data_IF_572845339529
#
_entry.id   IF_572845339529
#
_cell.length_a   1.000
_cell.length_b   1.000
_cell.length_c   1.000
_cell.angle_alpha   90.00
_cell.angle_beta   90.00
_cell.angle_gamma   90.00
#
_symmetry.space_group_name_H-M   'P 1'
#
loop_
_entity.id
_entity.type
_entity.pdbx_description
1 polymer ?
#
# COMPACT_ATOMS: atom_id res chain seq x y z
N UNK A 1 -3.49 23.57 0.70
CA UNK A 1 -3.13 22.80 1.18
C UNK A 1 -4.33 21.51 0.92
N UNK A 2 -4.37 20.53 0.65
CA UNK A 2 -5.83 19.44 0.49
C UNK A 2 -5.02 18.36 1.57
N UNK A 3 -6.16 17.86 2.54
CA UNK A 3 -5.57 16.83 3.06
C UNK A 3 -6.84 15.63 3.02
N UNK A 4 -6.34 14.55 2.72
CA UNK A 4 -7.11 13.60 2.70
C UNK A 4 -6.66 12.37 3.94
N UNK A 5 -7.65 12.42 4.36
CA UNK A 5 -8.08 11.39 5.27
C UNK A 5 -8.49 9.97 4.98
N UNK A 6 -7.85 9.00 6.16
CA UNK A 6 -7.88 7.23 5.30
C UNK A 6 -8.00 6.70 6.94
N UNK A 7 -8.93 6.64 7.49
CA UNK A 7 -9.69 5.86 8.49
C UNK A 7 -8.91 4.19 8.51
N UNK A 8 -8.61 3.96 9.70
CA UNK A 8 -8.25 2.62 10.79
C UNK A 8 -9.53 1.36 9.55
N UNK A 9 -10.26 1.69 9.86
CA UNK A 9 -11.82 0.98 9.74
C UNK A 9 -12.03 1.43 8.26
N UNK A 10 -11.73 0.92 7.06
CA UNK A 10 -12.34 1.11 5.64
C UNK A 10 -13.79 0.51 5.48
N UNK A 11 -14.88 1.47 6.20
CA UNK A 11 -15.83 0.79 5.75
C UNK A 11 -16.86 1.40 4.42
N UNK A 12 -18.00 0.46 3.77
CA UNK A 12 -18.56 0.86 3.04
C UNK A 12 -19.01 2.26 3.04
N UNK A 13 -19.37 2.91 3.56
CA UNK A 13 -19.60 3.95 3.81
C UNK A 13 -18.29 5.19 3.46
N UNK A 14 -17.05 4.67 4.54
CA UNK A 14 -16.03 5.19 3.74
C UNK A 14 -16.05 5.37 1.94
N UNK A 15 -16.01 4.11 1.72
CA UNK A 15 -15.68 4.04 -0.01
C UNK A 15 -16.63 5.15 -0.36
N UNK A 16 -18.11 4.72 -0.29
CA UNK A 16 -18.86 5.17 -0.83
C UNK A 16 -18.74 6.98 -0.44
N UNK A 17 -17.70 7.24 0.36
CA UNK A 17 -17.72 8.66 0.51
C UNK A 17 -16.65 8.97 -1.21
N UNK A 18 -14.93 8.24 -0.68
CA UNK A 18 -14.25 7.57 -1.46
C UNK A 18 -14.79 8.26 -2.78
N UNK A 19 -15.70 7.39 -3.30
CA UNK A 19 -16.15 6.87 -4.91
C UNK A 19 -16.82 8.82 -5.38
N UNK A 20 -17.54 9.30 -4.43
CA UNK A 20 -18.19 10.37 -4.27
C UNK A 20 -17.00 11.99 -4.72
N UNK A 21 -15.84 11.39 -4.10
CA UNK A 21 -14.72 12.93 -4.70
C UNK A 21 -14.56 12.54 -5.56
N UNK A 22 -14.06 11.04 -6.53
CA UNK A 22 -13.64 10.67 -7.70
C UNK A 22 -14.54 11.33 -8.41
N UNK A 23 -15.74 11.46 -8.28
CA UNK A 23 -16.63 11.83 -9.16
C UNK A 23 -17.30 13.34 -9.29
N UNK A 24 -16.24 14.00 -8.21
CA UNK A 24 -16.28 15.53 -8.57
C UNK A 24 -14.86 15.64 -8.72
N UNK A 25 -13.78 15.07 -8.82
CA UNK A 25 -12.59 15.18 -9.25
C UNK A 25 -13.07 15.32 -10.99
N UNK A 26 -13.25 14.49 -11.33
CA UNK A 26 -13.66 13.61 -12.99
C UNK A 26 -14.38 15.07 -13.52
N UNK A 27 -15.96 15.37 -12.41
CA UNK A 27 -16.93 16.49 -13.25
C UNK A 27 -16.13 17.88 -13.20
N UNK A 28 -15.14 18.15 -12.65
CA UNK A 28 -14.39 19.49 -12.54
C UNK A 28 -13.99 19.27 -14.45
N UNK A 29 -13.23 18.23 -14.49
CA UNK A 29 -12.86 17.98 -15.46
C UNK A 29 -13.64 18.00 -17.57
N UNK A 30 -15.21 17.43 -16.85
CA UNK A 30 -16.17 16.80 -17.86
C UNK A 30 -16.91 18.16 -17.84
N UNK A 31 -16.92 19.19 -17.11
CA UNK A 31 -18.05 20.10 -16.96
C UNK A 31 -18.86 20.65 -17.89
N UNK A 32 -18.07 21.19 -19.17
CA UNK A 32 -19.07 21.32 -20.66
C UNK A 32 -19.89 19.89 -20.75
N UNK A 33 -18.98 18.98 -21.48
CA UNK A 33 -19.79 18.13 -21.88
C UNK A 33 -20.69 17.23 -20.97
N UNK A 34 -20.73 17.31 -19.99
CA UNK A 34 -22.18 16.62 -18.72
C UNK A 34 -22.66 17.78 -18.57
N UNK A 35 -22.60 19.26 -18.78
CA UNK A 35 -24.00 19.89 -18.84
C UNK A 35 -24.42 19.94 -20.11
N UNK A 36 -23.83 19.88 -20.89
CA UNK A 36 -24.48 19.38 -22.65
C UNK A 36 -25.32 18.01 -22.44
N UNK A 37 -24.79 16.73 -21.82
CA UNK A 37 -25.58 15.29 -21.59
C UNK A 37 -26.81 16.14 -20.82
N UNK A 38 -26.13 16.23 -19.55
CA UNK A 38 -27.50 16.91 -18.57
C UNK A 38 -28.71 17.90 -19.36
N UNK A 39 -28.47 18.92 -19.85
CA UNK A 39 -29.52 19.36 -20.70
C UNK A 39 -30.21 18.36 -21.33
N UNK A 40 -29.31 17.64 -22.17
CA UNK A 40 -30.27 16.58 -23.47
C UNK A 40 -31.16 15.54 -22.85
N UNK A 41 -30.72 15.08 -21.05
CA UNK A 41 -31.45 14.26 -20.78
C UNK A 41 -32.67 14.77 -19.84
N UNK A 42 -32.25 15.98 -19.50
CA UNK A 42 -33.64 16.84 -18.88
C UNK A 42 -34.65 16.97 -19.64
N UNK A 43 -34.48 17.56 -21.28
CA UNK A 43 -35.39 17.88 -22.24
C UNK A 43 -35.83 16.73 -22.31
N UNK A 44 -35.19 15.48 -22.56
CA UNK A 44 -35.79 14.15 -23.00
C UNK A 44 -36.92 13.80 -21.92
N UNK A 45 -35.96 13.50 -20.85
CA UNK A 45 -37.23 13.49 -19.58
C UNK A 45 -38.38 14.51 -19.48
N UNK A 46 -38.18 15.70 -19.55
CA UNK A 46 -39.62 16.84 -19.56
C UNK A 46 -40.13 16.00 -20.94
N UNK A 47 -39.69 15.62 -21.62
CA UNK A 47 -40.97 15.39 -22.68
C UNK A 47 -41.66 14.17 -22.48
N UNK A 48 -41.22 13.08 -21.89
CA UNK A 48 -41.41 11.84 -21.52
C UNK A 48 -42.63 11.85 -20.50
N UNK A 49 -42.52 12.99 -19.26
CA UNK A 49 -43.36 13.30 -18.45
C UNK A 49 -44.20 14.21 -18.83
N UNK A 50 -44.10 14.69 -19.99
CA UNK A 50 -45.39 16.09 -20.08
C UNK A 50 -46.64 15.47 -20.34
N UNK A 51 -46.88 14.55 -20.62
CA UNK A 51 -48.48 13.50 -20.94
C UNK A 51 -48.79 13.17 -18.92
N UNK A 52 -47.89 12.93 -17.94
CA UNK A 52 -48.14 12.81 -16.77
C UNK A 52 -48.58 14.35 -16.04
N UNK A 53 -47.60 15.84 -16.89
CA UNK A 53 -47.92 16.69 -16.22
C UNK A 53 -49.34 17.74 -16.61
N UNK A 54 -49.70 17.06 -18.18
CA UNK A 54 -50.85 17.01 -18.39
C UNK A 54 -52.09 16.65 -18.05
N UNK A 55 -51.86 15.27 -17.25
CA UNK A 55 -53.44 14.74 -17.30
C UNK A 55 -53.30 14.66 -15.72
N UNK A 56 -52.31 15.57 -14.80
CA UNK A 56 -52.60 16.25 -13.93
C UNK A 56 -52.94 17.05 -13.48
N UNK A 57 -52.64 18.05 -14.43
CA UNK A 57 -53.22 19.18 -14.35
C UNK A 57 -54.70 19.12 -14.94
N UNK A 58 -55.50 18.19 -15.47
CA UNK A 58 -56.74 18.17 -16.00
C UNK A 58 -57.76 17.29 -15.04
N UNK A 59 -56.93 16.58 -14.60
CA UNK A 59 -57.06 15.57 -12.66
C UNK A 59 -57.62 16.57 -11.57
N UNK A 60 -56.24 17.21 -11.10
CA UNK A 60 -56.37 17.93 -10.04
C UNK A 60 -56.86 19.42 -10.23
N UNK A 61 -56.46 19.87 -11.72
CA UNK A 61 -56.53 21.68 -11.58
C UNK A 61 -55.30 21.87 -11.12
N UNK A 62 -54.35 21.48 -11.01
CA UNK A 62 -52.79 21.68 -10.20
C UNK A 62 -51.91 21.73 -11.39
N UNK A 63 -51.13 22.55 -11.61
CA UNK A 63 -49.91 22.37 -12.80
C UNK A 63 -48.47 21.68 -11.50
N UNK A 64 -48.23 19.93 -11.97
CA UNK A 64 -47.30 19.83 -11.63
C UNK A 64 -46.62 18.96 -11.99
N UNK A 65 -45.14 19.52 -12.60
CA UNK A 65 -44.38 18.84 -12.74
C UNK A 65 -43.45 18.08 -12.09
N UNK A 66 -42.59 16.69 -12.71
CA UNK A 66 -41.24 16.42 -11.81
C UNK A 66 -40.32 17.09 -12.39
N UNK A 67 -39.89 17.48 -11.21
CA UNK A 67 -38.69 18.02 -10.65
C UNK A 67 -37.49 17.35 -11.13
N UNK A 68 -36.08 17.73 -12.10
CA UNK A 68 -34.98 16.36 -12.21
C UNK A 68 -33.62 17.27 -10.88
N UNK A 69 -32.97 15.91 -10.51
CA UNK A 69 -32.13 16.62 -9.85
C UNK A 69 -31.19 17.61 -10.62
N UNK A 70 -30.98 18.53 -10.02
CA UNK A 70 -30.06 19.89 -10.59
C UNK A 70 -28.67 19.48 -10.88
N UNK A 71 -28.30 17.88 -10.05
CA UNK A 71 -26.70 17.74 -10.41
C UNK A 71 -26.73 15.91 -10.64
N UNK A 72 -26.10 15.67 -11.30
CA UNK A 72 -26.33 14.53 -12.01
C UNK A 72 -25.22 13.63 -11.17
N UNK A 73 -24.42 14.01 -9.62
CA UNK A 73 -24.15 13.73 -8.86
C UNK A 73 -24.61 12.97 -7.71
N UNK A 74 -25.94 13.28 -7.87
CA UNK A 74 -26.79 12.51 -7.07
C UNK A 74 -27.08 10.94 -8.07
N UNK A 75 -27.01 10.89 -9.41
CA UNK A 75 -27.70 9.58 -10.29
C UNK A 75 -25.68 8.59 -10.07
N UNK A 76 -25.23 9.20 -9.73
CA UNK A 76 -23.70 8.69 -9.85
C UNK A 76 -23.50 8.04 -8.23
N UNK A 77 -24.02 8.46 -7.23
CA UNK A 77 -23.77 8.04 -5.75
C UNK A 77 -23.88 6.57 -5.95
N UNK A 78 -23.91 5.50 -6.56
CA UNK A 78 -24.04 4.41 -6.92
C UNK A 78 -22.89 4.12 -7.73
N UNK A 79 -21.68 4.94 -7.74
CA UNK A 79 -20.29 4.63 -8.74
C UNK A 79 -19.90 3.02 -7.89
N UNK A 80 -19.82 2.01 -8.59
CA UNK A 80 -18.75 1.07 -7.47
C UNK A 80 -17.63 0.67 -8.29
N UNK A 81 -16.46 0.09 -7.68
CA UNK A 81 -15.39 -0.34 -9.03
C UNK A 81 -15.90 -2.05 -9.11
N UNK A 82 -15.82 -2.40 -10.86
CA UNK A 82 -15.75 -4.03 -11.28
C UNK A 82 -14.72 -4.26 -10.64
N UNK A 83 -14.24 -5.45 -9.98
CA UNK A 83 -12.71 -6.07 -9.88
C UNK A 83 -12.70 -7.49 -10.49
N UNK A 84 -11.64 -7.41 -11.37
CA UNK A 84 -11.47 -8.84 -11.74
C UNK A 84 -9.72 -9.51 -11.42
N UNK A 85 -9.94 -10.30 -11.22
CA UNK A 85 -8.79 -11.33 -10.96
C UNK A 85 -8.72 -12.62 -11.71
N UNK A 86 -7.77 -13.55 -11.79
CA UNK A 86 -7.57 -14.76 -12.40
C UNK A 86 -8.62 -15.54 -12.18
N UNK A 87 -9.22 -15.44 -10.53
CA UNK A 87 -10.46 -16.78 -10.21
C UNK A 87 -11.91 -16.45 -10.18
N UNK A 88 -11.96 -14.89 -10.09
CA UNK A 88 -13.45 -14.61 -10.21
C UNK A 88 -13.40 -12.73 -10.95
N UNK A 89 -14.42 -12.86 -11.96
CA UNK A 89 -14.68 -12.15 -13.15
C UNK A 89 -15.90 -10.63 -12.49
N UNK A 90 -15.93 -9.29 -12.51
CA UNK A 90 -17.02 -8.53 -12.60
C UNK A 90 -17.29 -8.70 -11.14
N UNK A 91 -16.40 -8.75 -9.69
CA UNK A 91 -16.84 -8.44 -8.68
C UNK A 91 -16.84 -7.08 -7.93
N UNK A 92 -18.10 -6.68 -7.34
CA UNK A 92 -17.84 -5.41 -7.04
C UNK A 92 -16.62 -5.32 -6.20
N UNK A 93 -16.10 -4.37 -5.74
CA UNK A 93 -14.85 -4.22 -4.53
C UNK A 93 -15.41 -3.98 -3.55
N UNK A 94 -16.95 -3.58 -2.98
CA UNK A 94 -16.97 -3.30 -1.23
C UNK A 94 -17.83 -5.19 -1.29
N UNK A 95 -17.64 -6.02 -2.20
CA UNK A 95 -17.61 -7.46 -1.76
C UNK A 95 -16.17 -8.59 -1.98
N UNK A 96 -15.52 -7.51 -2.41
CA UNK A 96 -13.63 -8.25 -2.04
C UNK A 96 -13.43 -8.19 -0.29
N UNK A 97 -12.23 -8.83 0.21
CA UNK A 97 -11.98 -8.66 1.50
C UNK A 97 -11.22 -6.98 1.18
N UNK A 98 -11.26 -6.92 3.09
CA UNK A 98 -10.29 -5.35 3.49
C UNK A 98 -9.00 -5.10 2.97
N UNK A 99 -8.82 -6.28 2.65
CA UNK A 99 -7.28 -6.32 2.37
C UNK A 99 -6.88 -5.47 0.99
N UNK A 100 -7.79 -6.20 -0.04
CA UNK A 100 -8.25 -5.96 -1.58
C UNK A 100 -8.70 -4.44 -1.87
N UNK A 101 -9.65 -3.89 -0.44
CA UNK A 101 -10.25 -2.40 -0.58
C UNK A 101 -9.26 -1.40 -0.09
N UNK A 102 -8.53 -1.84 1.21
CA UNK A 102 -7.07 -1.29 1.48
C UNK A 102 -5.91 -0.80 0.39
N UNK A 103 -5.92 -1.61 -0.30
CA UNK A 103 -4.74 -1.52 -1.67
C UNK A 103 -5.31 -0.81 -2.48
N UNK A 104 -6.73 -0.76 -3.11
CA UNK A 104 -6.94 0.50 -4.26
C UNK A 104 -6.94 1.90 -3.52
N UNK A 105 -7.30 2.42 -1.98
CA UNK A 105 -7.01 3.44 -1.67
C UNK A 105 -6.33 4.27 -2.43
N UNK A 106 -4.82 4.10 -2.05
CA UNK A 106 -3.34 4.80 -2.59
C UNK A 106 -3.85 4.98 -3.90
N UNK A 107 -4.04 4.27 -4.77
CA UNK A 107 -4.47 4.41 -6.17
C UNK A 107 -5.32 5.04 -7.06
N UNK A 108 -6.30 5.41 -5.55
CA UNK A 108 -7.35 6.21 -5.84
C UNK A 108 -7.05 7.39 -5.48
N UNK A 109 -6.34 7.65 -4.14
CA UNK A 109 -5.74 9.09 -3.90
C UNK A 109 -5.18 9.69 -4.80
N UNK A 110 -4.56 9.07 -5.37
CA UNK A 110 -3.75 9.21 -6.86
C UNK A 110 -3.89 9.93 -7.77
N UNK A 111 -5.33 9.34 -8.52
CA UNK A 111 -5.41 9.62 -9.52
C UNK A 111 -6.97 10.65 -9.16
N UNK A 112 -7.50 10.93 -7.88
CA UNK A 112 -7.90 12.14 -7.36
C UNK A 112 -6.91 13.30 -7.17
N UNK A 113 -5.83 13.07 -7.10
CA UNK A 113 -4.67 14.35 -6.82
C UNK A 113 -3.97 14.86 -8.44
N UNK A 114 -3.75 13.87 -9.47
CA UNK A 114 -3.59 14.01 -10.43
C UNK A 114 -4.72 14.80 -11.53
N UNK A 115 -6.18 14.42 -11.68
CA UNK A 115 -7.38 15.34 -11.89
C UNK A 115 -7.24 16.48 -10.99
N UNK A 116 -6.92 17.03 -9.76
CA UNK A 116 -7.25 17.71 -9.51
C UNK A 116 -6.03 19.03 -9.94
N UNK A 117 -4.68 18.50 -10.07
CA UNK A 117 -3.72 18.86 -10.61
C UNK A 117 -3.84 19.58 -12.06
N UNK A 118 -3.89 18.39 -12.97
CA UNK A 118 -4.66 18.70 -14.62
C UNK A 118 -5.64 20.05 -14.58
N UNK A 119 -6.96 19.90 -13.83
CA UNK A 119 -7.68 20.97 -14.28
C UNK A 119 -7.48 21.98 -13.70
N UNK A 120 -6.53 22.67 -13.20
CA UNK A 120 -5.99 23.82 -12.84
C UNK A 120 -6.12 24.94 -13.64
N UNK A 121 -6.61 25.83 -13.52
CA UNK A 121 -6.46 27.13 -14.58
C UNK A 121 -5.33 27.16 -14.43
N UNK A 122 -4.21 27.98 -15.55
CA UNK A 122 -3.53 27.94 -15.63
C UNK A 122 -2.30 28.88 -15.20
N UNK A 123 -3.35 29.96 -14.20
CA UNK A 123 -2.75 31.03 -13.49
C UNK A 123 -2.58 30.90 -11.81
N UNK A 124 -3.34 29.49 -11.16
CA UNK A 124 -3.35 29.26 -9.88
C UNK A 124 -2.70 28.87 -9.08
N UNK A 125 -2.29 28.92 -7.97
CA UNK A 125 -0.92 28.09 -7.16
C UNK A 125 -1.29 26.32 -7.28
N UNK A 126 -0.28 25.68 -7.21
CA UNK A 126 -0.11 24.64 -6.55
C UNK A 126 -1.07 23.79 -5.04
N UNK A 127 -1.41 22.66 -5.79
CA UNK A 127 -2.08 22.21 -4.21
C UNK A 127 -0.86 21.33 -3.66
N UNK A 128 -0.73 21.99 -2.73
CA UNK A 128 0.37 20.73 -1.81
C UNK A 128 -0.65 19.56 -1.04
N UNK A 129 -0.45 18.35 -1.43
CA UNK A 129 -1.74 17.29 -0.97
C UNK A 129 -1.02 16.56 0.19
N UNK A 130 -1.59 16.19 1.11
CA UNK A 130 -0.96 15.34 2.48
C UNK A 130 -2.35 14.27 2.46
N UNK A 131 -1.31 13.15 2.88
CA UNK A 131 -2.46 12.25 2.76
C UNK A 131 -1.88 11.73 4.52
N UNK A 132 -3.57 11.36 5.32
CA UNK A 132 -3.45 10.90 6.20
C UNK A 132 -4.11 9.66 6.63
N UNK A 133 -2.78 8.70 6.79
CA UNK A 133 -3.13 7.19 6.95
C UNK A 133 -3.93 6.65 8.50
N UNK A 134 -4.23 6.38 8.49
CA UNK A 134 -4.52 5.50 10.08
C UNK A 134 -4.34 3.88 9.78
N UNK A 135 -3.61 3.07 10.33
CA UNK A 135 -3.79 1.69 10.28
C UNK A 135 -3.24 1.38 8.52
N UNK A 136 -2.65 1.76 7.56
CA UNK A 136 -3.08 1.21 6.90
C UNK A 136 -3.04 -0.40 6.35
N UNK A 137 -2.29 -0.66 7.43
CA UNK A 137 -2.04 -2.82 7.33
C UNK A 137 -3.24 -2.80 7.16
N UNK A 138 -4.51 -2.46 8.24
CA UNK A 138 -5.36 -2.76 9.42
C UNK A 138 -6.15 -3.47 8.18
N UNK A 139 -6.45 -5.13 8.05
CA UNK A 139 -7.13 -6.19 7.11
C UNK A 139 -6.22 -6.47 5.60
N UNK A 140 -4.77 -6.31 5.88
CA UNK A 140 -4.06 -6.91 4.65
C UNK A 140 -3.01 -7.83 5.18
N UNK A 141 -2.90 -8.94 4.83
CA UNK A 141 -2.13 -9.80 4.86
C UNK A 141 -0.65 -9.63 5.42
N UNK A 142 -0.50 -9.76 6.03
CA UNK A 142 1.31 -9.36 6.87
C UNK A 142 2.26 -9.52 5.35
N UNK A 143 1.91 -10.58 4.53
CA UNK A 143 3.41 -10.62 3.86
C UNK A 143 3.15 -9.24 2.69
N UNK A 144 1.66 -9.08 2.43
CA UNK A 144 1.18 -7.86 1.59
C UNK A 144 1.75 -6.80 2.55
N UNK A 145 2.25 -6.47 3.34
CA UNK A 145 2.10 -5.29 4.20
C UNK A 145 3.87 -4.06 3.85
N UNK A 146 4.52 -5.29 3.36
CA UNK A 146 5.86 -4.81 3.15
C UNK A 146 5.99 -4.13 1.75
N UNK A 147 5.06 -4.78 0.41
CA UNK A 147 4.70 -4.40 -0.57
C UNK A 147 3.98 -2.54 -0.25
N UNK A 148 2.88 -3.14 0.12
CA UNK A 148 2.28 -1.77 0.72
C UNK A 148 3.01 -0.44 1.19
N UNK A 149 4.15 -0.79 2.22
CA UNK A 149 4.90 0.16 3.05
C UNK A 149 5.88 0.63 1.92
N UNK A 150 6.27 0.08 0.72
CA UNK A 150 7.16 0.62 -0.67
C UNK A 150 6.01 1.63 -1.34
N UNK A 151 5.22 0.76 -1.99
CA UNK A 151 4.32 1.77 -2.44
C UNK A 151 3.66 3.27 -2.00
N UNK A 152 3.18 3.29 -0.53
CA UNK A 152 3.16 4.31 0.37
C UNK A 152 4.11 5.36 0.20
N UNK A 153 5.60 4.77 0.53
CA UNK A 153 6.99 5.11 0.32
C UNK A 153 6.90 6.03 -0.66
N UNK A 154 6.66 5.28 -2.28
CA UNK A 154 7.08 6.06 -3.24
C UNK A 154 5.77 7.41 -3.50
N UNK A 155 5.09 7.20 -3.01
CA UNK A 155 3.88 8.58 -3.03
C UNK A 155 4.95 9.99 -2.18
N UNK A 156 5.26 9.58 -1.52
CA UNK A 156 6.55 10.74 -0.95
C UNK A 156 7.09 11.68 -2.29
N UNK A 157 7.08 11.48 -3.03
CA UNK A 157 7.57 12.42 -4.25
C UNK A 157 6.32 13.05 -4.77
N UNK A 158 4.80 13.39 -4.48
CA UNK A 158 3.86 13.17 -5.00
C UNK A 158 3.13 14.57 -3.73
N UNK A 159 3.31 13.72 -2.31
CA UNK A 159 2.57 14.40 -1.48
C UNK A 159 3.19 14.11 -0.14
N UNK A 160 2.89 14.41 1.08
CA UNK A 160 3.09 14.45 2.56
C UNK A 160 2.20 13.28 3.24
N UNK A 161 3.14 12.48 3.61
CA UNK A 161 2.59 11.52 4.10
C UNK A 161 2.64 11.23 5.81
N UNK A 162 1.21 11.27 6.28
CA UNK A 162 1.17 11.19 7.36
C UNK A 162 0.52 9.53 8.17
N UNK A 163 1.18 8.94 8.83
CA UNK A 163 0.70 7.28 9.18
C UNK A 163 0.94 7.01 10.49
N UNK A 164 -0.17 6.77 10.92
CA UNK A 164 0.18 5.80 12.60
C UNK A 164 -0.45 4.53 11.82
N UNK A 165 0.58 3.53 12.59
CA UNK A 165 0.96 2.20 12.44
C UNK A 165 1.54 1.48 13.61
N UNK A 166 0.89 -0.08 13.50
CA UNK A 166 1.90 -0.98 14.57
C UNK A 166 2.55 -1.89 13.26
N UNK A 167 2.74 -1.72 12.28
CA UNK A 167 2.85 -2.85 11.80
C UNK A 167 4.49 -2.80 11.61
N UNK A 168 5.18 -3.54 11.33
CA UNK A 168 7.13 -4.05 11.25
C UNK A 168 7.06 -3.04 9.86
N UNK A 169 6.42 -3.80 8.99
CA UNK A 169 6.58 -3.90 7.33
C UNK A 169 6.62 -2.14 7.61
N UNK A 170 6.15 -0.73 7.93
CA UNK A 170 5.65 0.10 7.65
C UNK A 170 6.66 1.10 8.41
N UNK A 171 6.69 0.67 9.71
CA UNK A 171 7.84 1.17 10.43
C UNK A 171 9.40 0.87 10.19
N UNK A 172 9.60 0.08 9.38
CA UNK A 172 10.96 -0.40 8.80
C UNK A 172 11.94 0.57 7.80
N UNK A 173 10.71 1.08 7.29
CA UNK A 173 11.12 2.96 6.48
C UNK A 173 11.78 3.79 7.12
N UNK A 174 11.20 3.83 8.16
CA UNK A 174 12.17 5.26 9.24
C UNK A 174 13.89 5.62 8.87
N UNK A 175 14.73 4.63 8.73
CA UNK A 175 15.59 4.87 8.20
C UNK A 175 16.29 5.30 6.76
N UNK A 176 14.95 5.56 5.72
CA UNK A 176 15.08 5.84 4.65
C UNK A 176 14.77 7.41 4.20
N UNK A 177 15.86 7.72 3.34
CA UNK A 177 15.38 9.29 2.84
C UNK A 177 14.09 10.07 3.48
N UNK A 178 13.80 10.74 3.58
CA UNK A 178 13.08 11.81 4.09
C UNK A 178 11.69 11.24 4.93
N UNK A 179 11.81 10.05 5.35
CA UNK A 179 11.28 9.34 6.22
C UNK A 179 11.57 9.77 7.62
N UNK A 180 10.58 10.24 8.74
CA UNK A 180 10.71 10.02 10.22
C UNK A 180 9.71 9.06 10.71
N UNK A 181 9.96 8.41 12.12
CA UNK A 181 9.23 7.62 12.60
C UNK A 181 9.31 8.44 13.86
N UNK A 182 8.32 9.03 14.51
CA UNK A 182 7.57 8.93 15.96
C UNK A 182 7.20 8.09 16.83
N UNK A 183 8.17 7.20 18.07
CA UNK A 183 7.10 6.47 18.62
C UNK A 183 6.26 7.10 19.90
N UNK A 184 4.97 7.20 19.93
CA UNK A 184 4.42 7.82 20.70
C UNK A 184 3.64 7.00 22.09
N UNK A 185 4.07 7.28 22.87
CA UNK A 185 3.14 6.59 24.53
C UNK A 185 3.10 7.59 25.09
N UNK A 186 2.22 6.68 26.53
CA UNK A 186 1.58 7.75 27.28
C UNK A 186 2.39 7.74 28.48
N UNK A 187 2.34 8.75 28.74
CA UNK A 187 2.89 8.37 30.66
C UNK A 187 2.44 8.26 31.96
N UNK A 188 3.08 7.95 32.66
CA UNK A 188 1.75 7.38 33.54
C UNK A 188 1.23 8.69 34.19
N UNK A 189 1.68 9.91 34.25
CA UNK A 189 1.21 10.81 34.89
C UNK A 189 -0.14 11.55 33.37
N UNK A 190 -0.23 10.31 32.94
CA UNK A 190 -2.02 10.61 31.56
C UNK A 190 -0.93 11.32 30.41
N UNK A 191 0.11 11.87 30.55
CA UNK A 191 0.66 13.22 29.19
C UNK A 191 0.91 12.08 28.02
N UNK A 192 0.76 12.70 26.62
CA UNK A 192 0.97 12.20 25.46
C UNK A 192 2.98 12.26 25.67
N UNK A 193 3.77 11.07 25.25
CA UNK A 193 4.97 11.60 25.20
C UNK A 193 5.74 11.17 23.38
N UNK A 194 6.34 11.33 23.05
CA UNK A 194 7.26 10.55 21.40
C UNK A 194 8.42 10.73 21.64
N UNK A 195 8.82 9.81 20.88
CA UNK A 195 10.22 9.26 21.02
C UNK A 195 10.70 9.33 19.20
N UNK A 196 12.17 10.19 18.87
CA UNK A 196 12.20 9.93 17.23
C UNK A 196 13.62 9.06 17.71
N UNK A 197 14.29 8.66 18.46
CA UNK A 197 15.87 8.36 18.09
C UNK A 197 15.72 6.57 18.73
N UNK A 198 14.47 5.89 18.94
CA UNK A 198 14.37 4.78 18.70
C UNK A 198 14.89 3.82 17.56
N UNK A 199 15.95 3.19 17.75
CA UNK A 199 15.95 2.01 17.00
C UNK A 199 14.72 0.91 16.50
N UNK A 200 14.87 0.46 15.25
CA UNK A 200 13.79 -0.89 15.13
C UNK A 200 13.50 -1.68 15.95
N UNK A 201 14.55 -2.89 16.61
CA UNK A 201 14.72 -3.06 17.53
C UNK A 201 13.81 -2.69 18.94
N UNK A 202 14.28 -1.88 19.62
CA UNK A 202 13.59 -1.02 20.68
C UNK A 202 11.57 -0.54 20.87
N UNK A 203 11.76 -0.16 18.99
CA UNK A 203 10.35 -0.19 18.92
C UNK A 203 9.35 -1.65 18.63
N UNK A 204 10.25 -2.76 18.43
CA UNK A 204 9.78 -4.08 18.41
C UNK A 204 9.58 -4.54 19.52
N UNK A 205 10.26 -4.41 20.62
CA UNK A 205 10.16 -4.56 22.30
C UNK A 205 9.00 -4.00 22.82
N UNK A 206 8.86 -2.42 22.69
CA UNK A 206 8.16 -1.76 23.25
C UNK A 206 6.44 -2.24 22.63
N UNK A 207 5.97 -2.09 21.35
CA UNK A 207 5.02 -2.82 21.03
C UNK A 207 4.78 -4.40 21.33
N UNK A 208 5.80 -5.20 21.90
CA UNK A 208 5.70 -6.19 22.09
C UNK A 208 5.87 -7.26 21.05
N UNK A 209 6.37 -6.80 20.28
CA UNK A 209 6.25 -7.88 18.75
C UNK A 209 7.10 -9.30 19.25
N UNK A 210 8.37 -8.77 19.79
CA UNK A 210 9.47 -9.42 19.75
C UNK A 210 8.93 -10.86 20.85
N UNK A 211 7.68 -10.55 21.98
CA UNK A 211 7.32 -11.94 22.53
C UNK A 211 6.82 -12.91 21.86
N UNK A 212 5.96 -12.17 20.40
CA UNK A 212 5.31 -13.41 19.54
C UNK A 212 6.40 -13.57 18.47
N UNK A 213 7.13 -13.14 18.14
CA UNK A 213 8.52 -13.54 17.16
C UNK A 213 9.79 -14.73 17.56
N UNK A 214 10.24 -14.38 19.22
CA UNK A 214 11.13 -14.63 19.86
C UNK A 214 11.36 -16.66 19.90
N UNK A 215 10.69 -16.87 20.16
CA UNK A 215 10.59 -18.40 19.70
C UNK A 215 10.70 -18.82 18.42
N UNK A 216 10.20 -17.99 17.10
CA UNK A 216 10.58 -18.52 16.40
C UNK A 216 12.11 -17.83 15.99
N UNK A 217 12.72 -16.75 16.05
CA UNK A 217 13.75 -16.24 16.06
C UNK A 217 14.83 -17.10 16.61
N UNK A 218 14.42 -17.69 17.78
CA UNK A 218 15.60 -18.77 18.16
C UNK A 218 15.70 -20.60 17.79
N UNK A 219 14.60 -20.66 17.19
CA UNK A 219 14.98 -21.41 15.90
C UNK A 219 15.76 -21.90 15.32
N UNK A 220 15.68 -20.54 14.47
CA UNK A 220 16.00 -20.18 13.43
C UNK A 220 17.72 -20.16 13.50
N UNK A 221 17.99 -19.02 15.04
CA UNK A 221 19.31 -18.74 15.35
C UNK A 221 20.13 -20.07 16.06
N UNK A 222 19.58 -20.85 16.19
CA UNK A 222 19.65 -22.21 16.88
C UNK A 222 19.95 -23.22 15.29
N UNK A 223 19.52 -23.17 14.20
CA UNK A 223 19.86 -23.95 12.83
C UNK A 223 21.17 -22.58 12.13
N UNK A 224 20.99 -21.28 11.97
CA UNK A 224 22.18 -20.72 11.48
C UNK A 224 23.38 -21.08 12.55
N UNK A 225 23.34 -21.38 14.24
CA UNK A 225 24.32 -21.27 14.52
C UNK A 225 25.43 -22.98 14.13
N UNK A 226 24.11 -24.19 13.82
CA UNK A 226 24.34 -25.29 13.88
C UNK A 226 25.32 -25.40 11.99
N UNK A 227 24.60 -24.50 11.23
CA UNK A 227 25.31 -24.17 9.87
C UNK A 227 26.60 -23.81 9.74
N UNK A 228 26.99 -22.49 10.96
CA UNK A 228 27.91 -21.82 10.83
C UNK A 228 29.34 -22.51 11.50
N UNK A 229 28.35 -23.69 12.40
CA UNK A 229 29.58 -24.29 12.96
C UNK A 229 30.08 -25.48 12.71
N UNK A 230 29.29 -26.52 11.06
CA UNK A 230 29.11 -27.36 10.11
C UNK A 230 30.70 -26.45 9.16
N UNK A 231 30.28 -25.41 8.79
CA UNK A 231 30.90 -24.74 7.89
C UNK A 231 32.72 -24.47 7.96
N UNK A 232 32.16 -24.08 9.24
CA UNK A 232 33.84 -23.53 10.28
C UNK A 232 34.40 -24.80 10.33
N UNK A 233 33.95 -26.21 11.10
CA UNK A 233 34.56 -27.63 10.77
C UNK A 233 35.07 -28.01 9.64
N UNK A 234 34.31 -27.80 8.12
CA UNK A 234 34.90 -28.09 6.68
C UNK A 234 36.15 -27.16 6.26
N UNK A 235 36.20 -26.15 7.46
CA UNK A 235 37.12 -24.92 6.50
C UNK A 235 38.17 -25.36 7.12
N UNK A 236 37.76 -25.34 8.57
CA UNK A 236 39.81 -26.44 9.46
C UNK A 236 39.92 -27.23 9.00
N UNK A 237 38.87 -28.58 8.59
CA UNK A 237 39.74 -29.63 7.84
C UNK A 237 40.38 -29.22 7.02
N UNK A 238 39.35 -28.04 5.83
CA UNK A 238 40.47 -28.36 4.32
C UNK A 238 41.37 -27.35 4.66
N UNK A 239 41.82 -26.26 5.74
CA UNK A 239 43.51 -25.98 6.36
C UNK A 239 44.08 -26.66 7.00
N UNK A 240 43.84 -27.58 7.35
CA UNK A 240 44.48 -28.84 7.74
C UNK A 240 45.39 -29.93 6.97
N UNK A 241 44.32 -30.07 5.79
CA UNK A 241 45.04 -30.44 4.24
C UNK A 241 45.77 -29.62 3.68
N UNK A 242 45.98 -28.45 3.79
CA UNK A 242 46.32 -27.36 2.69
C UNK A 242 47.88 -27.73 3.48
N UNK A 243 47.74 -27.28 5.06
CA UNK A 243 48.99 -26.71 5.40
C UNK A 243 49.71 -28.46 4.99
N UNK A 244 49.21 -29.70 5.87
CA UNK A 244 50.13 -31.29 5.70
C UNK A 244 50.05 -31.21 4.06
N UNK A 245 49.46 -30.70 2.81
CA UNK A 245 50.14 -30.61 1.80
C UNK A 245 51.27 -29.75 1.07
N UNK A 246 51.41 -28.69 2.10
CA UNK A 246 52.68 -27.75 1.77
C UNK A 246 53.45 -28.16 2.25
N UNK A 247 53.46 -28.80 3.68
CA UNK A 247 54.34 -29.39 4.44
C UNK A 247 55.41 -30.24 3.60
N UNK A 248 54.44 -31.37 3.17
CA UNK A 248 55.20 -32.11 2.10
C UNK A 248 55.88 -32.18 0.98
N UNK A 249 56.59 -32.20 0.31
CA UNK A 249 57.90 -32.07 -0.45
C UNK A 249 56.51 -32.98 -2.11
N UNK A 250 55.92 -32.84 -2.81
CA UNK A 250 55.13 -32.83 -3.64
C UNK A 250 55.82 -33.22 -5.21
N UNK A 251 56.22 -34.34 -5.63
CA UNK A 251 57.16 -34.58 -6.42
C UNK A 251 56.26 -34.71 -7.56
N UNK A 252 56.01 -34.31 -8.64
CA UNK A 252 55.07 -34.62 -9.84
C UNK A 252 55.72 -34.72 -10.89
N UNK A 253 55.25 -36.56 -11.45
CA UNK A 253 55.77 -37.27 -12.21
C UNK A 253 55.02 -37.68 -13.44
N UNK A 254 55.40 -37.23 -14.86
CA UNK A 254 54.42 -37.52 -15.76
C UNK A 254 54.35 -38.98 -16.37
N UNK A 255 55.17 -39.89 -15.71
CA UNK A 255 54.37 -41.69 -15.91
C UNK A 255 54.69 -42.47 -15.04
N UNK A 256 53.83 -43.83 -15.03
CA UNK A 256 54.31 -44.55 -14.27
C UNK A 256 55.55 -45.03 -13.97
N UNK A 257 56.27 -45.03 -14.12
CA UNK A 257 57.60 -45.48 -14.39
C UNK A 257 58.58 -44.33 -13.78
N UNK A 258 58.44 -43.26 -13.74
CA UNK A 258 58.77 -41.72 -12.98
C UNK A 258 58.79 -42.49 -11.40
N UNK A 259 57.73 -42.79 -10.91
CA UNK A 259 57.64 -43.07 -9.54
C UNK A 259 58.31 -44.43 -8.82
N UNK A 260 58.94 -45.05 -10.18
CA UNK A 260 59.79 -46.25 -9.52
C UNK A 260 61.23 -46.10 -9.53
N UNK A 261 61.14 -44.90 -10.39
CA UNK A 261 62.75 -44.62 -10.35
C UNK A 261 63.36 -43.52 -9.21
N UNK A 262 62.01 -42.46 -8.50
CA UNK A 262 62.18 -41.59 -7.64
C UNK A 262 62.18 -42.38 -6.35
N UNK A 263 61.55 -43.61 -6.28
CA UNK A 263 61.54 -44.44 -4.80
C UNK A 263 62.80 -45.52 -4.69
N UNK A 264 63.86 -45.31 -6.30
CA UNK A 264 64.87 -45.96 -5.55
C UNK A 264 66.00 -45.16 -5.66
N UNK A 265 65.64 -43.63 -5.86
CA UNK A 265 66.77 -42.32 -5.85
C UNK A 265 66.71 -42.03 -4.59
N UNK A 266 65.45 -42.26 -3.49
CA UNK A 266 65.10 -41.36 -2.31
C UNK A 266 64.58 -42.70 -1.62
#
# INVERSE_FOLDING_TARGET
IKYMYVPAIKSADYFKYLLSQVYDSMTEVADSALKDLNKKYSNELQQITHGLSENLQNVLHMKSDIQMPRELSTLFKDLSFSTTDRFVKNVDLNQRGDGIKARHIPSILNFMQENMEENRAKNTVSYNFIWGFEEPENGVEYSLCYEMAEELYNYRKKCQLLITTHSPAIYSIKNREAAKCYFVSKKESGATAYDTNLSVDEINRKIGLMTLIAPYLTEQKKKYDQELERANSELKKLQERYQSATEQIVILSEGKTDIKHLKVAF
#
